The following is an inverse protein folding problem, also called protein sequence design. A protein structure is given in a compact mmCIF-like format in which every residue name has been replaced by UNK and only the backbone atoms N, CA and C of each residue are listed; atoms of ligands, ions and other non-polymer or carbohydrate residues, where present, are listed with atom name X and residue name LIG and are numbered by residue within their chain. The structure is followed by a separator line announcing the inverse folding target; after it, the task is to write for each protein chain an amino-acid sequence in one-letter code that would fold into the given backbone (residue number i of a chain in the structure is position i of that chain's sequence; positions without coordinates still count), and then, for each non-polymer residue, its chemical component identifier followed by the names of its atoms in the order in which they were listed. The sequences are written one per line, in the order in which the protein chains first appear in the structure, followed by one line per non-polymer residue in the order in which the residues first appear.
data_IF_059083465753
#
_entry.id   IF_059083465753
#
_cell.length_a   1.000
_cell.length_b   1.000
_cell.length_c   1.000
_cell.angle_alpha   90.00
_cell.angle_beta   90.00
_cell.angle_gamma   90.00
#
_symmetry.space_group_name_H-M   'P 1'
#
loop_
_entity.id
_entity.type
_entity.pdbx_description
1 polymer ?
#
# COMPACT_ATOMS: atom_id res chain seq x y z
N UNK A 1 38.24 44.87 -29.54
CA UNK A 1 37.94 44.46 -28.45
C UNK A 1 38.58 43.23 -27.55
N UNK A 2 39.75 43.44 -26.81
CA UNK A 2 40.47 42.83 -26.31
C UNK A 2 41.03 43.53 -24.73
N UNK A 3 41.52 42.20 -24.08
CA UNK A 3 41.51 42.30 -22.54
C UNK A 3 41.74 43.21 -21.47
N UNK A 4 41.01 42.94 -20.12
CA UNK A 4 42.36 43.62 -19.27
C UNK A 4 42.27 42.65 -17.42
N UNK A 5 43.00 41.92 -17.80
CA UNK A 5 43.55 41.95 -16.16
C UNK A 5 44.30 42.81 -15.34
N UNK A 6 44.04 42.34 -13.84
CA UNK A 6 44.77 42.48 -13.17
C UNK A 6 45.03 43.42 -12.03
N UNK A 7 44.34 43.38 -10.70
CA UNK A 7 44.74 43.95 -9.48
C UNK A 7 45.92 45.10 -9.35
N UNK A 8 46.64 45.71 -8.33
CA UNK A 8 45.76 46.40 -6.95
C UNK A 8 46.77 47.96 -6.83
N UNK A 9 46.44 48.90 -5.49
CA UNK A 9 47.39 48.56 -4.20
C UNK A 9 46.95 48.65 -3.37
N UNK A 10 47.40 47.50 -2.36
CA UNK A 10 48.86 48.21 -1.40
C UNK A 10 48.77 49.45 -0.53
N UNK A 11 48.69 49.50 0.74
CA UNK A 11 49.49 49.61 1.61
C UNK A 11 48.73 50.35 2.70
N UNK A 12 49.42 49.06 4.12
CA UNK A 12 50.35 50.18 5.62
C UNK A 12 49.72 49.25 6.34
N UNK A 13 51.12 48.37 6.57
CA UNK A 13 52.19 48.59 7.84
C UNK A 13 51.30 48.68 9.12
N UNK A 14 51.98 47.96 10.20
CA UNK A 14 52.66 48.00 10.99
C UNK A 14 52.69 46.83 12.26
N UNK A 15 54.18 46.06 13.03
CA UNK A 15 54.43 45.11 12.96
C UNK A 15 53.89 45.19 15.32
N UNK A 16 54.02 43.94 15.30
CA UNK A 16 54.74 43.83 16.87
C UNK A 16 54.45 42.61 17.24
N UNK A 17 55.66 41.86 17.99
CA UNK A 17 55.98 40.55 18.61
C UNK A 17 55.24 39.67 19.40
N UNK A 18 54.52 38.70 19.37
CA UNK A 18 54.44 38.14 20.73
C UNK A 18 54.02 36.86 20.74
N UNK A 19 55.07 35.98 21.15
CA UNK A 19 54.89 34.65 21.80
C UNK A 19 53.91 33.47 21.40
N UNK A 20 55.03 32.40 20.93
CA UNK A 20 54.29 30.69 21.11
C UNK A 20 53.97 30.25 22.33
N UNK A 21 52.18 29.99 22.08
CA UNK A 21 51.88 29.28 22.91
C UNK A 21 51.58 28.05 22.58
N UNK A 22 52.14 27.26 22.55
CA UNK A 22 52.06 25.54 22.37
C UNK A 22 50.35 24.84 23.05
N UNK A 23 49.47 26.00 22.64
CA UNK A 23 47.88 25.06 23.51
C UNK A 23 47.82 23.29 23.00
N UNK A 24 48.47 22.44 23.64
CA UNK A 24 47.72 21.12 23.38
C UNK A 24 46.06 20.99 23.49
N UNK A 25 45.47 21.16 22.57
CA UNK A 25 44.15 21.12 22.62
C UNK A 25 43.99 19.50 21.88
N UNK A 26 43.38 18.47 22.66
CA UNK A 26 43.52 17.64 22.74
C UNK A 26 41.77 16.82 22.40
N UNK A 27 42.02 17.05 20.62
CA UNK A 27 40.27 16.88 19.79
C UNK A 27 39.52 15.95 21.06
N UNK A 28 38.59 16.59 21.46
CA UNK A 28 37.44 15.70 22.10
C UNK A 28 36.62 15.30 21.15
N UNK A 29 36.65 14.49 19.95
CA UNK A 29 36.40 13.08 19.71
C UNK A 29 34.75 13.09 20.28
N UNK A 30 33.77 13.97 19.98
CA UNK A 30 32.33 13.84 20.36
C UNK A 30 31.95 12.41 18.99
N UNK A 31 32.23 10.83 19.32
CA UNK A 31 31.74 10.03 19.15
C UNK A 31 30.32 10.49 18.16
N UNK A 32 29.59 10.44 16.97
CA UNK A 32 29.00 9.86 16.56
C UNK A 32 27.89 9.11 17.10
N UNK A 33 26.65 10.01 18.18
CA UNK A 33 26.04 8.34 18.97
C UNK A 33 25.33 8.14 17.91
N UNK A 34 25.93 6.62 17.32
CA UNK A 34 25.07 6.10 16.26
C UNK A 34 23.31 6.25 16.83
N UNK A 35 22.42 6.15 16.17
CA UNK A 35 21.05 6.70 16.31
C UNK A 35 20.77 5.13 16.73
N UNK A 36 20.67 4.76 17.80
CA UNK A 36 19.94 3.73 18.44
C UNK A 36 18.75 3.10 17.53
N UNK A 37 18.66 2.29 16.96
CA UNK A 37 18.06 1.51 16.47
C UNK A 37 16.35 1.02 17.04
N UNK A 38 15.31 2.27 16.88
CA UNK A 38 14.73 2.18 17.02
C UNK A 38 13.80 1.41 16.53
N UNK A 39 13.56 -0.18 16.81
CA UNK A 39 12.82 -0.97 16.38
C UNK A 39 11.15 -0.84 16.75
N UNK A 40 10.63 0.23 16.20
CA UNK A 40 9.31 0.33 16.42
C UNK A 40 8.90 -0.81 15.74
N UNK A 41 7.52 -1.34 16.00
CA UNK A 41 6.98 -2.17 15.38
C UNK A 41 6.17 -1.31 13.82
N UNK A 42 6.34 -1.80 12.59
CA UNK A 42 5.81 -0.93 11.91
C UNK A 42 4.39 -0.70 12.12
N UNK A 43 3.78 0.70 12.57
CA UNK A 43 2.79 0.98 12.69
C UNK A 43 1.80 0.32 12.42
N UNK A 44 1.15 -0.48 12.66
CA UNK A 44 -0.33 -1.17 12.04
C UNK A 44 -1.14 0.03 11.30
N UNK A 45 -1.16 -0.09 10.28
CA UNK A 45 -1.59 0.72 9.20
C UNK A 45 -2.88 0.35 8.58
N UNK A 46 -3.67 0.83 10.04
CA UNK A 46 -5.27 0.76 10.48
C UNK A 46 -5.54 1.61 9.34
N UNK A 47 -6.23 1.36 7.72
CA UNK A 47 -6.48 1.76 6.76
C UNK A 47 -8.28 1.26 6.90
N UNK A 48 -8.59 2.30 7.39
CA UNK A 48 -10.25 2.30 7.36
C UNK A 48 -11.32 2.05 6.36
N UNK A 49 -11.99 1.01 5.81
CA UNK A 49 -12.65 1.14 4.66
C UNK A 49 -14.12 2.09 4.75
N UNK A 50 -13.51 3.04 4.15
CA UNK A 50 -15.02 4.09 3.84
C UNK A 50 -15.68 4.00 2.62
N UNK A 51 -15.53 2.60 1.59
CA UNK A 51 -16.58 2.58 0.54
C UNK A 51 -16.37 1.06 0.13
N UNK A 52 -17.32 0.54 0.53
CA UNK A 52 -17.30 -1.16 -0.04
C UNK A 52 -18.25 -1.76 -1.27
N UNK A 53 -17.98 -2.05 -2.09
CA UNK A 53 -18.68 -2.88 -3.28
C UNK A 53 -18.94 -3.89 -3.64
N UNK A 54 -19.88 -4.78 -3.58
CA UNK A 54 -19.90 -6.13 -3.38
C UNK A 54 -20.60 -6.56 -4.57
N UNK A 55 -19.85 -7.26 -5.66
CA UNK A 55 -20.36 -7.95 -6.77
C UNK A 55 -20.41 -9.23 -6.71
N UNK A 56 -21.66 -10.13 -7.10
CA UNK A 56 -21.92 -11.20 -7.30
C UNK A 56 -21.75 -11.86 -8.76
N UNK A 57 -21.46 -13.10 -8.82
CA UNK A 57 -20.86 -13.39 -10.13
C UNK A 57 -19.92 -14.90 -10.03
N UNK A 58 -19.16 -15.00 -11.05
CA UNK A 58 -18.34 -16.12 -11.47
C UNK A 58 -17.07 -15.78 -11.89
N UNK A 59 -15.69 -16.74 -10.96
CA UNK A 59 -14.48 -16.60 -11.68
C UNK A 59 -14.30 -17.59 -13.16
N UNK A 60 -14.49 -16.90 -14.28
CA UNK A 60 -14.35 -17.27 -15.54
C UNK A 60 -12.14 -17.94 -15.26
N UNK A 61 -11.62 -17.58 -14.77
CA UNK A 61 -10.35 -17.56 -14.43
C UNK A 61 -10.35 -17.22 -13.03
N UNK A 62 -9.24 -18.51 -12.21
CA UNK A 62 -8.67 -17.59 -10.96
C UNK A 62 -7.76 -18.56 -10.48
N UNK A 63 -6.17 -18.10 -10.99
CA UNK A 63 -5.37 -18.68 -10.69
C UNK A 63 -4.17 -18.33 -9.23
N UNK A 64 -4.20 -18.88 -8.61
CA UNK A 64 -3.48 -18.29 -7.00
C UNK A 64 -2.47 -19.22 -7.53
N UNK A 65 -0.94 -18.66 -7.51
CA UNK A 65 0.20 -19.55 -7.38
C UNK A 65 0.14 -20.67 -8.31
N UNK A 66 -0.45 -20.67 -9.17
CA UNK A 66 -0.60 -21.79 -10.54
C UNK A 66 -1.79 -22.84 -10.04
N UNK A 67 -2.63 -22.65 -8.82
CA UNK A 67 -3.56 -23.79 -8.68
C UNK A 67 -4.86 -22.74 -9.71
N UNK A 68 -5.60 -23.26 -10.19
CA UNK A 68 -7.35 -23.26 -10.57
C UNK A 68 -8.61 -23.24 -9.68
N UNK A 69 -9.05 -21.97 -9.01
CA UNK A 69 -10.00 -22.08 -7.91
C UNK A 69 -10.98 -21.30 -8.73
N UNK A 70 -12.20 -21.77 -7.73
CA UNK A 70 -13.55 -21.13 -8.11
C UNK A 70 -13.80 -19.85 -7.36
N UNK A 71 -14.47 -18.79 -7.56
CA UNK A 71 -15.24 -18.03 -6.75
C UNK A 71 -16.69 -17.19 -7.19
N UNK A 72 -17.16 -16.94 -6.17
CA UNK A 72 -18.27 -16.37 -6.77
C UNK A 72 -18.78 -14.79 -6.91
N UNK A 73 -17.48 -14.35 -5.79
CA UNK A 73 -18.15 -13.08 -5.49
C UNK A 73 -16.29 -12.22 -5.45
N UNK A 74 -16.67 -10.94 -5.44
CA UNK A 74 -15.52 -10.37 -5.75
C UNK A 74 -15.87 -8.99 -4.64
N UNK A 75 -15.12 -8.54 -3.67
CA UNK A 75 -15.12 -6.89 -3.22
C UNK A 75 -14.40 -6.22 -3.65
N UNK A 76 -15.18 -4.77 -3.90
CA UNK A 76 -13.90 -3.43 -4.24
C UNK A 76 -14.42 -2.93 -2.79
N UNK A 77 -13.06 -3.16 -1.97
CA UNK A 77 -13.15 -2.04 -1.01
C UNK A 77 -11.84 -0.79 -1.26
N UNK A 78 -12.48 0.32 -1.18
CA UNK A 78 -11.15 1.35 -0.99
C UNK A 78 -11.34 2.05 0.49
N UNK A 79 -10.24 1.96 0.86
CA UNK A 79 -9.70 2.68 2.23
C UNK A 79 -9.42 3.81 2.37
N UNK A 80 -10.12 4.85 3.75
CA UNK A 80 -9.67 6.15 3.92
C UNK A 80 -8.73 7.08 3.17
N UNK A 81 -7.47 6.24 3.06
CA UNK A 81 -5.64 6.68 3.04
C UNK A 81 -6.17 6.65 1.56
N UNK A 82 -7.10 6.03 0.57
CA UNK A 82 -6.59 5.88 -0.81
C UNK A 82 -6.67 4.53 -1.34
N UNK A 83 -5.69 3.50 -0.48
CA UNK A 83 -5.43 2.24 -0.72
C UNK A 83 -7.04 1.51 -1.11
N UNK A 84 -6.82 0.31 -2.33
CA UNK A 84 -8.25 0.07 -3.03
C UNK A 84 -7.56 -1.17 -3.08
N UNK A 85 -8.72 -2.41 -2.74
CA UNK A 85 -8.73 -3.65 -2.67
C UNK A 85 -9.79 -4.17 -3.51
N UNK A 86 -8.93 -5.19 -4.29
CA UNK A 86 -10.51 -6.27 -5.27
C UNK A 86 -9.89 -7.63 -4.53
N UNK A 87 -10.72 -7.89 -3.41
CA UNK A 87 -10.63 -8.97 -2.81
C UNK A 87 -11.89 -10.31 -2.82
N UNK A 88 -11.36 -11.65 -3.38
CA UNK A 88 -11.31 -12.31 -4.19
C UNK A 88 -12.63 -13.21 -3.18
N UNK A 89 -13.14 -13.77 -2.86
CA UNK A 89 -13.71 -14.99 -1.96
C UNK A 89 -13.36 -16.25 -2.74
N UNK A 90 -12.82 -17.28 -2.34
CA UNK A 90 -12.02 -18.15 -3.06
C UNK A 90 -13.09 -19.25 -2.58
N UNK A 91 -13.43 -20.12 -3.37
CA UNK A 91 -14.52 -21.09 -3.26
C UNK A 91 -13.04 -22.25 -3.47
N UNK A 92 -12.40 -22.62 -1.84
CA UNK A 92 -11.54 -23.96 -1.44
C UNK A 92 -12.34 -24.44 -0.65
N UNK A 93 -12.38 -26.04 -0.93
CA UNK A 93 -13.33 -26.60 -0.19
C UNK A 93 -12.26 -27.09 1.07
N UNK A 94 -10.69 -26.75 1.00
CA UNK A 94 -9.30 -27.39 1.94
C UNK A 94 -9.39 -26.09 2.90
N UNK A 95 -10.09 -24.36 2.62
CA UNK A 95 -9.76 -23.64 3.67
C UNK A 95 -11.19 -22.98 3.28
N UNK A 96 -11.80 -22.67 4.61
CA UNK A 96 -13.28 -22.31 5.10
C UNK A 96 -12.58 -20.75 4.97
N UNK A 97 -11.50 -19.69 4.93
CA UNK A 97 -11.68 -18.43 4.70
C UNK A 97 -10.51 -18.07 3.56
N UNK A 98 -10.08 -18.89 2.69
CA UNK A 98 -9.63 -18.54 1.88
C UNK A 98 -10.06 -17.13 0.93
N UNK A 99 -9.28 -16.03 1.05
CA UNK A 99 -9.24 -14.83 0.23
C UNK A 99 -8.59 -14.42 -0.51
N UNK A 100 -8.06 -13.98 -1.39
CA UNK A 100 -6.97 -13.33 -2.02
C UNK A 100 -7.33 -12.31 -2.80
N UNK A 101 -6.52 -10.90 -1.48
CA UNK A 101 -6.82 -9.56 -2.50
C UNK A 101 -5.77 -8.82 -3.67
N UNK A 102 -6.15 -8.59 -4.49
CA UNK A 102 -5.28 -7.41 -5.44
C UNK A 102 -4.94 -6.21 -4.57
N UNK A 103 -4.19 -5.71 -4.01
CA UNK A 103 -4.05 -4.35 -2.94
C UNK A 103 -3.57 -3.58 -3.77
N UNK A 104 -3.52 -1.93 -4.44
CA UNK A 104 -2.89 -0.73 -5.25
C UNK A 104 -3.59 0.66 -4.11
N UNK A 105 -2.18 0.94 -4.97
CA UNK A 105 -2.77 2.78 -4.58
C UNK A 105 -3.03 3.38 -6.22
N UNK A 106 -3.20 4.28 -6.28
CA UNK A 106 -2.99 5.66 -7.21
C UNK A 106 -4.14 5.50 -8.55
N UNK A 107 -4.91 4.29 -7.75
CA UNK A 107 -6.22 3.62 -9.10
C UNK A 107 -7.04 4.70 -9.54
N UNK A 108 -7.20 5.17 -10.81
CA UNK A 108 -7.73 6.14 -11.74
C UNK A 108 -8.75 5.46 -12.45
N UNK A 109 -9.78 6.30 -12.82
CA UNK A 109 -11.11 5.89 -13.89
C UNK A 109 -10.36 6.47 -15.20
N UNK A 110 -10.32 5.61 -16.15
CA UNK A 110 -10.24 5.77 -17.33
C UNK A 110 -11.56 6.98 -18.18
N UNK A 111 -13.03 6.29 -17.98
CA UNK A 111 -13.72 7.13 -18.32
C UNK A 111 -15.25 6.54 -16.92
N UNK A 112 -16.41 6.80 -17.49
CA UNK A 112 -17.28 6.49 -16.77
C UNK A 112 -17.70 5.07 -16.20
N UNK A 113 -17.27 3.97 -16.86
CA UNK A 113 -17.42 2.76 -17.35
C UNK A 113 -15.88 2.22 -17.23
N UNK A 114 -14.91 2.31 -16.71
CA UNK A 114 -13.40 1.94 -16.70
C UNK A 114 -12.83 2.21 -15.18
N UNK A 115 -11.81 1.46 -14.40
CA UNK A 115 -11.50 1.77 -13.67
C UNK A 115 -10.18 0.76 -13.57
N UNK A 116 -8.74 1.28 -13.72
CA UNK A 116 -7.26 0.99 -13.36
C UNK A 116 -6.91 0.76 -12.01
N UNK A 117 -6.65 -0.03 -11.57
CA UNK A 117 -5.49 0.22 -9.81
C UNK A 117 -4.41 -0.78 -10.62
N UNK A 118 -3.30 0.33 -10.26
CA UNK A 118 -1.48 -0.62 -10.30
C UNK A 118 -1.60 -1.00 -9.02
N UNK A 119 -1.50 -2.59 -8.95
CA UNK A 119 -1.27 -3.72 -8.03
C UNK A 119 0.09 -3.28 -7.23
N UNK A 120 0.32 -3.26 -6.18
CA UNK A 120 1.98 -3.38 -5.26
C UNK A 120 1.81 -4.57 -4.54
N UNK A 121 0.84 -5.44 -4.01
CA UNK A 121 1.10 -6.04 -2.90
C UNK A 121 -0.27 -6.85 -3.42
N UNK A 122 -0.67 -8.51 -3.14
CA UNK A 122 -1.17 -9.03 -2.89
C UNK A 122 -1.68 -9.30 -1.50
N UNK A 123 -2.64 -9.87 -1.32
CA UNK A 123 -2.85 -10.26 0.82
C UNK A 123 -3.97 -11.10 0.58
N UNK A 124 -3.01 -12.26 0.87
CA UNK A 124 -3.19 -13.66 0.83
C UNK A 124 -4.00 -14.11 2.67
N UNK A 125 -5.09 -14.24 2.52
CA UNK A 125 -5.74 -14.75 4.03
C UNK A 125 -6.22 -16.16 3.60
N UNK A 126 -6.18 -16.94 4.77
CA UNK A 126 -6.38 -18.66 4.96
C UNK A 126 -6.91 -18.49 6.29
N UNK A 127 -7.74 -19.85 6.99
CA UNK A 127 -8.31 -19.86 7.84
C UNK A 127 -7.15 -20.15 9.05
N UNK A 128 -5.81 -20.27 8.99
CA UNK A 128 -4.42 -20.84 9.32
C UNK A 128 -4.21 -19.38 10.34
N UNK A 129 -4.67 -18.24 9.07
CA UNK A 129 -3.69 -16.95 10.08
C UNK A 129 -3.75 -16.11 10.77
N UNK A 130 -2.58 -16.15 11.33
CA UNK A 130 -2.40 -15.23 12.65
C UNK A 130 -3.47 -14.65 12.96
N UNK A 131 -4.26 -14.26 14.26
CA UNK A 131 -4.84 -12.91 14.60
C UNK A 131 -4.58 -12.41 15.50
N UNK A 132 -5.01 -10.86 15.29
CA UNK A 132 -4.96 -9.51 16.01
C UNK A 132 -5.85 -9.44 16.30
N UNK A 133 -6.56 -9.12 17.67
CA UNK A 133 -7.83 -8.65 18.49
C UNK A 133 -9.21 -9.32 17.75
N UNK A 134 -8.66 -10.51 17.37
CA UNK A 134 -9.34 -12.16 16.78
C UNK A 134 -9.71 -11.59 15.27
N UNK A 135 -9.08 -10.97 14.74
CA UNK A 135 -9.34 -10.62 13.65
C UNK A 135 -7.91 -11.22 12.68
N UNK A 136 -8.15 -11.78 11.75
CA UNK A 136 -7.55 -12.29 11.13
C UNK A 136 -6.66 -11.70 10.07
N UNK A 137 -5.30 -11.80 10.16
CA UNK A 137 -4.54 -10.78 9.59
C UNK A 137 -3.39 -11.19 7.85
N UNK A 138 -3.91 -10.75 6.69
CA UNK A 138 -3.76 -11.09 6.10
C UNK A 138 -2.08 -11.35 5.57
N UNK A 139 -1.40 -12.55 5.30
CA UNK A 139 -0.01 -12.42 4.50
C UNK A 139 0.06 -11.80 3.61
N UNK A 140 1.07 -10.47 3.56
CA UNK A 140 1.79 -9.65 2.44
C UNK A 140 2.66 -10.27 1.41
N UNK A 141 2.25 -10.47 0.01
CA UNK A 141 3.01 -10.50 -0.60
C UNK A 141 3.39 -9.14 -1.78
N UNK A 142 4.82 -8.94 -1.67
CA UNK A 142 4.96 -7.92 -2.46
C UNK A 142 5.02 -7.89 -3.94
N UNK A 143 4.34 -7.24 -4.57
CA UNK A 143 3.86 -8.08 -6.51
C UNK A 143 3.72 -6.70 -7.32
N UNK A 144 4.26 -6.91 -8.15
CA UNK A 144 3.64 -5.92 -9.48
C UNK A 144 2.75 -6.60 -10.44
N UNK A 145 1.23 -5.44 -10.90
CA UNK A 145 0.70 -6.04 -11.38
C UNK A 145 -0.75 -4.97 -11.97
N UNK A 146 -1.86 -5.30 -12.24
CA UNK A 146 -2.96 -4.38 -12.67
C UNK A 146 -4.10 -5.18 -12.27
N UNK A 147 -4.95 -4.41 -12.05
CA UNK A 147 -6.57 -4.83 -12.22
C UNK A 147 -7.44 -4.06 -13.41
N UNK A 148 -7.86 -3.93 -13.74
CA UNK A 148 -9.02 -3.57 -14.22
C UNK A 148 -10.65 -3.98 -14.37
N UNK A 149 -11.73 -2.90 -14.17
CA UNK A 149 -12.94 -3.20 -13.67
C UNK A 149 -13.62 -2.28 -14.47
N UNK A 150 -14.85 -3.28 -15.38
CA UNK A 150 -15.95 -2.39 -16.09
C UNK A 150 -17.12 -2.27 -15.78
N UNK A 151 -17.88 -1.12 -16.20
CA UNK A 151 -18.87 -0.76 -15.58
C UNK A 151 -18.96 0.45 -14.33
N UNK A 152 -19.73 0.62 -13.87
CA UNK A 152 -19.71 1.77 -13.15
C UNK A 152 -20.78 1.19 -11.31
N UNK A 153 -19.90 1.75 -10.69
CA UNK A 153 -19.80 1.32 -9.16
C UNK A 153 -21.49 1.88 -9.13
N UNK A 154 -21.69 3.53 -9.09
CA UNK A 154 -22.58 4.22 -8.85
C UNK A 154 -23.93 3.70 -9.60
N UNK A 155 -23.73 3.32 -10.85
CA UNK A 155 -24.83 2.88 -11.65
C UNK A 155 -25.54 1.48 -10.76
N UNK A 156 -24.78 0.79 -10.01
CA UNK A 156 -24.39 -0.98 -9.53
C UNK A 156 -24.54 -1.35 -10.27
N UNK A 157 -23.75 -1.13 -11.74
CA UNK A 157 -23.76 -2.36 -12.28
C UNK A 157 -22.30 -2.34 -12.71
N UNK A 158 -21.71 -3.25 -12.44
CA UNK A 158 -20.71 -3.66 -13.22
C UNK A 158 -20.23 -5.01 -13.97
N UNK A 159 -19.83 -5.19 -14.95
CA UNK A 159 -19.86 -6.37 -15.84
C UNK A 159 -18.49 -7.30 -15.65
N UNK A 160 -17.23 -7.05 -15.40
CA UNK A 160 -16.24 -7.68 -15.13
C UNK A 160 -14.84 -6.68 -14.38
N UNK A 161 -14.39 -7.63 -13.54
CA UNK A 161 -12.61 -7.56 -12.88
C UNK A 161 -11.55 -8.76 -13.56
N UNK A 162 -11.26 -7.77 -13.52
CA UNK A 162 -9.90 -8.61 -14.67
C UNK A 162 -8.38 -7.93 -13.44
N UNK A 163 -7.91 -9.17 -13.26
CA UNK A 163 -6.14 -8.35 -12.14
C UNK A 163 -5.06 -9.78 -12.98
N UNK A 164 -3.96 -9.05 -13.06
CA UNK A 164 -2.86 -10.13 -12.86
C UNK A 164 -1.84 -9.36 -11.99
N UNK A 165 -1.00 -10.10 -11.43
CA UNK A 165 -0.28 -9.50 -10.42
C UNK A 165 0.80 -10.51 -10.34
N UNK A 166 2.16 -10.39 -10.33
CA UNK A 166 3.34 -11.23 -10.30
C UNK A 166 3.91 -11.21 -8.65
N UNK A 167 4.42 -11.89 -8.40
CA UNK A 167 5.30 -11.35 -6.66
C UNK A 167 6.82 -11.91 -6.61
N UNK A 168 7.63 -11.53 -5.61
CA UNK A 168 8.53 -11.26 -5.84
C UNK A 168 9.27 -12.66 -6.11
N UNK A 169 8.38 -13.66 -6.08
CA UNK A 169 8.97 -15.68 -6.10
C UNK A 169 8.48 -15.65 -7.20
N UNK A 170 8.23 -14.70 -8.11
CA UNK A 170 7.74 -15.51 -9.36
C UNK A 170 6.08 -16.07 -9.25
N UNK A 171 5.75 -16.21 -8.46
CA UNK A 171 4.28 -16.79 -8.56
C UNK A 171 3.31 -16.00 -8.86
N UNK A 172 2.64 -16.48 -9.68
CA UNK A 172 1.37 -15.37 -10.64
C UNK A 172 -0.24 -15.72 -9.71
N UNK A 173 -0.84 -14.50 -10.22
CA UNK A 173 -2.10 -14.18 -9.35
C UNK A 173 -2.97 -13.11 -10.57
N UNK A 174 -3.87 -14.39 -10.90
CA UNK A 174 -4.80 -14.10 -12.31
C UNK A 174 -6.26 -14.48 -11.82
N UNK A 175 -7.10 -12.99 -12.26
CA UNK A 175 -8.74 -13.08 -12.21
C UNK A 175 -9.25 -12.56 -13.34
N UNK A 176 -10.26 -13.16 -13.95
CA UNK A 176 -11.53 -13.10 -14.70
C UNK A 176 -12.41 -13.16 -13.95
N UNK A 177 -13.22 -12.42 -13.42
CA UNK A 177 -14.32 -12.51 -12.81
C UNK A 177 -15.44 -11.91 -13.63
N UNK A 178 -16.57 -12.30 -13.50
CA UNK A 178 -17.95 -11.74 -14.68
C UNK A 178 -19.28 -11.87 -13.39
N UNK A 179 -19.70 -10.80 -13.73
CA UNK A 179 -20.95 -10.55 -12.97
C UNK A 179 -21.79 -11.31 -13.29
N UNK A 180 -22.90 -11.71 -13.05
CA UNK A 180 -23.95 -12.99 -12.99
C UNK A 180 -25.16 -11.88 -13.45
N UNK A 181 -25.40 -9.91 -13.37
CA UNK A 181 -26.13 -9.32 -13.61
C UNK A 181 -26.75 -8.41 -12.20
N UNK A 182 -26.52 -9.38 -11.13
CA UNK A 182 -26.80 -8.54 -9.82
C UNK A 182 -26.78 -7.54 -9.55
N UNK A 183 -27.21 -6.84 -9.19
CA UNK A 183 -27.00 -4.97 -8.78
C UNK A 183 -26.34 -4.91 -7.69
N UNK A 184 -25.04 -4.25 -7.97
CA UNK A 184 -23.84 -4.11 -7.10
C UNK A 184 -24.24 -3.62 -5.77
N UNK A 185 -24.02 -4.00 -4.31
CA UNK A 185 -24.28 -3.88 -3.48
C UNK A 185 -23.15 -2.71 -2.57
N UNK A 186 -23.45 -1.18 -2.56
CA UNK A 186 -22.48 -0.27 -2.36
C UNK A 186 -23.11 0.16 -0.86
N UNK A 187 -21.82 0.44 -0.50
CA UNK A 187 -22.10 0.83 1.42
C UNK A 187 -20.74 1.69 1.33
N UNK A 188 -21.24 2.68 1.75
CA UNK A 188 -20.15 3.90 2.43
C UNK A 188 -20.45 3.47 3.88
N UNK A 189 -18.90 3.72 4.44
CA UNK A 189 -18.62 3.49 6.00
C UNK A 189 -18.39 5.01 6.65
N UNK A 190 -19.17 5.22 7.12
CA UNK A 190 -18.75 6.28 8.09
C UNK A 190 -17.67 6.32 9.08
N UNK A 191 -16.53 6.59 9.41
CA UNK A 191 -16.29 6.51 10.99
C UNK A 191 -16.73 6.86 11.99
N UNK A 192 -17.37 6.56 13.01
CA UNK A 192 -18.11 7.45 13.99
C UNK A 192 -17.02 7.29 14.73
N UNK A 193 -16.95 8.63 15.81
CA UNK A 193 -15.93 8.74 16.54
C UNK A 193 -16.02 7.92 17.70
N UNK A 194 -14.67 7.74 18.52
CA UNK A 194 -14.86 6.67 19.39
C UNK A 194 -15.97 6.70 20.50
N UNK A 195 -16.90 6.45 21.06
CA UNK A 195 -17.70 6.25 21.76
C UNK A 195 -16.89 6.40 23.25
N UNK A 196 -16.44 7.68 23.95
CA UNK A 196 -15.41 7.14 25.02
C UNK A 196 -17.13 6.86 26.15
N UNK A 197 -17.29 5.87 26.55
CA UNK A 197 -18.21 5.42 27.25
C UNK A 197 -17.82 3.59 27.09
N UNK A 198 -16.60 3.02 27.55
CA UNK A 198 -16.55 1.94 27.61
C UNK A 198 -17.84 1.34 28.72
N UNK A 199 -18.69 0.31 28.77
CA UNK A 199 -19.69 -0.21 29.47
C UNK A 199 -19.25 -1.09 30.38
N UNK A 200 -17.67 -1.33 30.62
CA UNK A 200 -17.32 -2.31 30.93
C UNK A 200 -15.66 -1.81 31.80
N UNK A 201 -15.67 -0.46 32.07
CA UNK A 201 -14.83 -0.02 32.65
C UNK A 201 -15.33 0.71 34.09
#
# INVERSE_FOLDING_TARGET
MVPWHVSPPMRLRWPVLGVALLAVASPCFAEPSAPIPVNNPPAQQNDFIDLLALMSGHCKTLKIAGRTLACRTVAYAHGDKGRVNFAVAVDDPTDANHVVSFSGENGKRADDNSYELPVDRMLLNSKDRPKVDGLPVPAQQTSTGVCRQTGNFAARKVNDVTCSATDSEGRKYELLFVSDGTPVSVRRIRQSAPSIQDPFK
#
